data_IF_038275690721
#
_entry.id   IF_038275690721
#
_cell.length_a   1.000
_cell.length_b   1.000
_cell.length_c   1.000
_cell.angle_alpha   90.00
_cell.angle_beta   90.00
_cell.angle_gamma   90.00
#
_symmetry.space_group_name_H-M   'P 1'
#
loop_
_entity.id
_entity.type
_entity.pdbx_description
1 polymer ?
#
# COMPACT_ATOMS: atom_id res chain seq x y z
N UNK A 1 -2.66 43.77 -45.44
CA UNK A 1 -3.01 43.04 -44.14
C UNK A 1 -3.33 41.82 -44.26
N UNK A 2 -4.04 41.29 -45.44
CA UNK A 2 -4.63 39.82 -45.47
C UNK A 2 -3.48 38.77 -46.55
N UNK A 3 -2.69 39.39 -46.95
CA UNK A 3 -1.40 38.84 -47.35
C UNK A 3 -0.16 38.64 -46.22
N UNK A 4 0.22 39.40 -45.49
CA UNK A 4 1.05 39.30 -44.40
C UNK A 4 0.28 38.40 -43.41
N UNK A 5 -0.88 38.29 -43.00
CA UNK A 5 -1.21 37.02 -42.00
C UNK A 5 -1.10 36.23 -42.77
N UNK A 6 -1.25 35.62 -44.09
CA UNK A 6 -1.38 34.20 -44.65
C UNK A 6 0.22 33.97 -44.92
N UNK A 7 0.99 35.11 -45.06
CA UNK A 7 2.78 35.20 -45.05
C UNK A 7 3.67 34.43 -43.69
N UNK A 8 2.92 35.05 -42.67
CA UNK A 8 3.38 34.66 -41.34
C UNK A 8 2.63 33.12 -40.97
N UNK A 9 1.63 32.95 -41.59
CA UNK A 9 1.13 31.45 -41.09
C UNK A 9 1.89 29.83 -42.10
N UNK A 10 2.17 30.45 -43.26
CA UNK A 10 3.40 29.74 -44.27
C UNK A 10 4.49 29.37 -43.25
N UNK A 11 5.39 30.43 -42.68
CA UNK A 11 6.14 30.30 -41.92
C UNK A 11 6.16 29.81 -40.84
N UNK A 12 5.02 29.91 -39.97
CA UNK A 12 4.91 28.82 -38.88
C UNK A 12 4.79 27.28 -39.49
N UNK A 13 3.77 27.39 -40.34
CA UNK A 13 3.78 26.03 -40.90
C UNK A 13 4.71 24.98 -41.28
N UNK A 14 5.43 25.51 -42.18
CA UNK A 14 7.14 25.30 -42.53
C UNK A 14 8.41 24.59 -41.33
N UNK A 15 7.70 25.90 -40.50
CA UNK A 15 9.14 25.57 -39.06
C UNK A 15 8.27 24.55 -37.84
N UNK A 16 6.93 24.40 -37.99
CA UNK A 16 6.69 23.34 -37.59
C UNK A 16 6.78 21.92 -37.98
N UNK A 17 6.64 21.73 -39.81
CA UNK A 17 6.93 20.59 -40.28
C UNK A 17 8.50 20.23 -40.36
N UNK A 18 9.37 21.29 -40.53
CA UNK A 18 10.58 20.65 -40.22
C UNK A 18 11.24 20.21 -38.49
N UNK A 19 10.72 21.09 -37.95
CA UNK A 19 10.91 20.90 -36.20
C UNK A 19 10.49 19.09 -36.26
N UNK A 20 9.37 18.75 -36.89
CA UNK A 20 8.76 17.55 -36.29
C UNK A 20 9.56 16.40 -37.68
N UNK A 21 9.99 17.00 -38.79
CA UNK A 21 10.71 16.41 -39.46
C UNK A 21 12.79 15.80 -38.83
N UNK A 22 12.76 16.38 -38.07
CA UNK A 22 13.77 16.58 -37.00
C UNK A 22 13.86 15.38 -36.08
N UNK A 23 12.52 16.08 -35.06
CA UNK A 23 11.98 14.99 -34.20
C UNK A 23 11.61 13.08 -34.37
N UNK A 24 11.28 13.43 -35.88
CA UNK A 24 11.12 11.87 -36.82
C UNK A 24 12.28 10.92 -36.77
N UNK A 25 13.40 12.18 -37.47
CA UNK A 25 15.06 11.85 -37.61
C UNK A 25 15.23 11.39 -36.28
N UNK A 26 15.46 12.05 -35.26
CA UNK A 26 15.59 11.55 -34.05
C UNK A 26 15.27 10.56 -33.70
N UNK A 27 14.15 10.40 -33.15
CA UNK A 27 13.08 8.97 -33.24
C UNK A 27 13.95 7.55 -33.75
N UNK A 28 14.04 8.25 -35.08
CA UNK A 28 14.42 6.77 -36.09
C UNK A 28 15.64 6.01 -35.65
N UNK A 29 16.64 7.35 -35.39
CA UNK A 29 18.16 6.94 -35.20
C UNK A 29 18.21 6.25 -33.75
N UNK A 30 17.57 7.09 -32.79
CA UNK A 30 17.28 5.94 -31.76
C UNK A 30 16.99 4.38 -31.08
N UNK A 31 16.19 4.23 -32.33
CA UNK A 31 15.57 2.79 -32.75
C UNK A 31 16.43 1.69 -33.58
N UNK A 32 17.40 2.29 -34.11
CA UNK A 32 18.50 2.14 -34.89
C UNK A 32 20.27 1.89 -34.45
N UNK A 33 20.03 2.39 -33.46
CA UNK A 33 21.53 2.15 -32.49
C UNK A 33 21.74 0.59 -31.93
N UNK A 34 22.37 0.06 -32.66
CA UNK A 34 22.53 -1.42 -32.37
C UNK A 34 22.77 -1.17 -30.66
N UNK A 35 22.50 -2.05 -30.07
CA UNK A 35 22.70 -2.20 -28.37
C UNK A 35 24.05 -2.40 -28.32
N UNK A 36 24.96 -1.80 -28.38
CA UNK A 36 26.30 -2.07 -27.72
C UNK A 36 26.25 -1.57 -26.09
N UNK A 37 25.77 -2.45 -25.72
CA UNK A 37 25.57 -2.90 -24.03
C UNK A 37 26.75 -2.72 -23.48
N UNK A 38 28.44 -1.77 -23.17
CA UNK A 38 28.81 -1.60 -22.42
C UNK A 38 28.37 -1.30 -21.77
N UNK A 39 27.10 -2.01 -20.75
CA UNK A 39 26.58 -2.14 -19.10
C UNK A 39 27.55 -2.54 -18.16
N UNK A 40 28.93 -1.56 -17.97
CA UNK A 40 29.48 -2.54 -16.65
C UNK A 40 28.23 -2.27 -15.39
N UNK A 41 26.80 -3.34 -15.53
CA UNK A 41 26.44 -2.89 -14.23
C UNK A 41 26.99 -2.66 -13.17
N UNK A 42 26.86 -1.96 -12.57
CA UNK A 42 27.39 -1.64 -10.98
C UNK A 42 26.92 -2.97 -10.48
N UNK A 43 27.78 -4.00 -9.82
CA UNK A 43 26.82 -4.90 -8.66
C UNK A 43 26.09 -4.22 -8.41
N UNK A 44 25.24 -3.84 -8.08
CA UNK A 44 24.04 -3.78 -7.53
C UNK A 44 23.70 -5.07 -6.54
N UNK A 45 24.11 -4.70 -5.36
CA UNK A 45 23.83 -5.68 -4.32
C UNK A 45 22.85 -6.76 -5.26
N UNK A 46 22.56 -7.30 -4.95
CA UNK A 46 21.52 -8.16 -5.66
C UNK A 46 20.70 -7.90 -3.95
N UNK A 47 19.67 -7.38 -4.10
CA UNK A 47 18.12 -7.06 -2.93
C UNK A 47 17.65 -8.85 -3.89
N UNK A 48 17.88 -9.73 -3.40
CA UNK A 48 17.27 -11.26 -3.69
C UNK A 48 15.90 -10.17 -3.21
N UNK A 49 15.12 -10.62 -4.01
CA UNK A 49 13.60 -10.08 -3.77
C UNK A 49 13.15 -11.32 -2.52
N UNK A 50 12.30 -10.97 -1.46
CA UNK A 50 12.33 -11.74 -0.48
C UNK A 50 12.10 -13.59 -1.25
N UNK A 51 12.54 -14.32 -0.58
CA UNK A 51 11.94 -15.67 -1.05
C UNK A 51 10.02 -15.62 -0.78
N UNK A 52 9.34 -15.99 -1.25
CA UNK A 52 7.77 -15.69 -1.71
C UNK A 52 7.74 -16.54 -1.35
N UNK A 53 7.09 -17.44 -0.32
CA UNK A 53 6.67 -19.06 -0.62
C UNK A 53 5.19 -18.85 0.08
N UNK A 54 3.97 -19.92 -1.05
CA UNK A 54 3.05 -19.90 -0.72
C UNK A 54 2.85 -21.15 0.28
N UNK A 55 1.97 -21.20 1.44
CA UNK A 55 1.12 -21.49 2.30
C UNK A 55 1.09 -23.12 1.26
N UNK A 56 1.54 -24.16 2.08
CA UNK A 56 1.17 -25.59 1.70
C UNK A 56 -0.02 -26.30 2.43
N UNK A 57 -0.61 -27.52 2.07
CA UNK A 57 -1.20 -28.53 2.96
C UNK A 57 -0.43 -28.84 4.08
N UNK A 58 -1.10 -28.60 5.22
CA UNK A 58 -0.95 -28.66 6.59
C UNK A 58 0.15 -27.52 7.53
N UNK A 59 0.07 -26.66 6.96
CA UNK A 59 0.52 -25.65 7.62
C UNK A 59 -0.62 -25.16 8.40
N UNK A 60 -0.34 -25.06 9.81
CA UNK A 60 -1.03 -24.16 10.65
C UNK A 60 -1.71 -22.86 10.06
N UNK A 61 -2.97 -22.80 9.82
CA UNK A 61 -3.89 -21.59 9.10
C UNK A 61 -4.52 -20.76 9.65
N UNK A 62 -5.01 -19.77 10.31
CA UNK A 62 -6.59 -19.39 10.37
C UNK A 62 -7.09 -19.22 9.21
N UNK A 63 -8.33 -19.70 8.98
CA UNK A 63 -9.31 -19.73 7.51
C UNK A 63 -9.63 -18.42 7.55
N UNK A 64 -9.01 -17.02 7.29
CA UNK A 64 -9.66 -15.89 7.04
C UNK A 64 -9.76 -15.90 5.38
N UNK A 65 -11.17 -15.69 5.23
CA UNK A 65 -11.29 -15.13 3.72
C UNK A 65 -10.49 -14.10 3.13
N UNK A 66 -9.82 -15.02 1.71
CA UNK A 66 -8.80 -13.89 1.19
C UNK A 66 -9.85 -12.90 -0.08
N UNK A 67 -9.80 -11.67 0.12
CA UNK A 67 -10.01 -10.60 -0.69
C UNK A 67 -9.14 -9.92 -1.17
N UNK A 68 -9.34 -9.48 -2.51
CA UNK A 68 -8.28 -8.74 -3.62
C UNK A 68 -8.78 -7.84 -3.52
N UNK A 69 -7.73 -6.66 -3.69
CA UNK A 69 -7.51 -5.49 -3.80
C UNK A 69 -7.67 -4.94 -4.76
N UNK A 70 -8.05 -5.40 -5.79
CA UNK A 70 -7.82 -5.15 -7.09
C UNK A 70 -9.28 -5.41 -7.48
N UNK A 71 -9.38 -6.63 -7.28
CA UNK A 71 -11.23 -6.98 -7.52
C UNK A 71 -12.47 -5.84 -6.58
N UNK A 72 -11.83 -5.47 -5.68
CA UNK A 72 -12.27 -4.48 -4.93
C UNK A 72 -12.38 -3.04 -5.38
N UNK A 73 -11.97 -2.95 -6.54
CA UNK A 73 -11.79 -1.96 -7.47
C UNK A 73 -10.50 -0.91 -6.90
N UNK A 74 -9.93 -0.98 -5.92
CA UNK A 74 -9.11 -0.34 -4.44
C UNK A 74 -7.89 -0.32 -5.43
N UNK A 75 -7.18 0.34 -5.90
CA UNK A 75 -5.70 0.65 -6.02
C UNK A 75 -4.66 1.12 -4.58
N UNK A 76 -5.38 1.66 -3.55
CA UNK A 76 -4.79 2.23 -2.15
C UNK A 76 -5.40 1.81 -1.49
N UNK A 77 -6.03 0.74 -0.90
CA UNK A 77 -6.98 0.44 0.18
C UNK A 77 -6.34 -0.83 0.58
N UNK A 78 -5.38 -1.62 0.77
CA UNK A 78 -4.80 -2.48 1.84
C UNK A 78 -5.60 -2.35 2.50
N UNK A 79 -5.83 -1.51 3.78
CA UNK A 79 -6.11 -1.21 5.07
C UNK A 79 -7.87 -1.65 5.34
N UNK A 80 -8.44 -1.11 4.28
CA UNK A 80 -9.92 -1.61 4.20
C UNK A 80 -10.53 -2.50 3.53
N UNK A 81 -9.64 -3.64 2.97
CA UNK A 81 -9.69 -4.76 2.22
C UNK A 81 -9.10 -5.60 3.58
N UNK A 82 -8.30 -5.40 3.89
CA UNK A 82 -7.33 -6.30 5.13
C UNK A 82 -8.56 -6.12 6.22
N UNK A 83 -9.01 -5.19 6.34
CA UNK A 83 -10.01 -5.14 7.81
C UNK A 83 -11.77 -5.82 7.40
N UNK A 84 -11.81 -5.92 6.20
CA UNK A 84 -12.84 -6.60 5.56
C UNK A 84 -13.02 -7.74 5.56
N UNK A 85 -11.45 -8.82 5.30
CA UNK A 85 -11.17 -10.10 5.57
C UNK A 85 -11.76 -10.51 6.89
N UNK A 86 -10.98 -9.92 7.68
CA UNK A 86 -11.01 -10.52 9.50
C UNK A 86 -12.26 -9.82 9.94
N UNK A 87 -13.04 -8.76 9.35
CA UNK A 87 -14.41 -8.89 10.16
C UNK A 87 -15.53 -10.11 9.30
N UNK A 88 -15.33 -10.23 8.03
CA UNK A 88 -16.11 -11.78 7.27
C UNK A 88 -15.60 -13.03 8.12
N UNK A 89 -14.28 -13.06 8.64
CA UNK A 89 -13.52 -14.03 9.50
C UNK A 89 -14.67 -14.19 10.53
N UNK A 90 -15.02 -13.36 11.31
CA UNK A 90 -16.03 -13.15 12.61
C UNK A 90 -17.53 -13.09 12.28
N UNK A 91 -18.14 -13.69 10.87
CA UNK A 91 -18.91 -13.78 10.43
C UNK A 91 -19.53 -12.14 10.03
N UNK A 92 -18.88 -11.05 10.33
CA UNK A 92 -19.71 -9.64 9.45
C UNK A 92 -19.77 -9.40 8.28
N UNK A 93 -20.80 -9.02 7.45
CA UNK A 93 -21.18 -8.90 6.00
C UNK A 93 -20.42 -7.72 5.35
N UNK A 94 -19.10 -6.61 6.41
CA UNK A 94 -18.97 -5.48 6.53
C UNK A 94 -17.93 -5.70 5.08
N UNK A 95 -18.01 -4.57 4.40
CA UNK A 95 -16.87 -4.42 2.68
C UNK A 95 -16.55 -3.60 3.04
N UNK A 96 -15.05 -3.68 2.02
CA UNK A 96 -13.92 -2.63 2.00
C UNK A 96 -14.66 -1.01 1.70
N UNK A 97 -16.08 -0.68 0.79
CA UNK A 97 -16.78 0.44 0.47
C UNK A 97 -17.10 0.97 2.07
N UNK A 98 -18.15 0.06 3.11
CA UNK A 98 -18.56 0.59 3.76
C UNK A 98 -17.96 0.62 4.97
N UNK A 99 -16.77 0.52 4.86
CA UNK A 99 -15.14 0.43 5.51
C UNK A 99 -14.66 1.98 5.31
N UNK A 100 -14.89 2.31 3.91
CA UNK A 100 -14.01 3.45 3.38
C UNK A 100 -15.92 4.82 3.60
N UNK A 101 -16.68 4.33 3.34
CA UNK A 101 -17.78 5.37 3.67
C UNK A 101 -17.64 5.80 5.37
N UNK A 102 -17.33 5.02 6.44
CA UNK A 102 -17.53 5.03 7.90
C UNK A 102 -16.29 5.65 8.12
N UNK A 103 -15.03 5.46 7.42
CA UNK A 103 -13.79 5.61 7.61
C UNK A 103 -13.60 7.51 7.83
N UNK A 104 -12.91 8.12 8.77
CA UNK A 104 -12.65 9.79 8.61
C UNK A 104 -11.41 9.78 7.67
N UNK A 105 -11.97 10.54 6.59
CA UNK A 105 -10.59 10.95 5.46
C UNK A 105 -10.85 12.22 5.00
N UNK A 106 -9.56 12.31 4.36
CA UNK A 106 -9.19 13.74 3.47
C UNK A 106 -8.89 13.26 2.30
N UNK A 107 -8.86 14.17 1.21
CA UNK A 107 -8.37 13.99 -0.11
C UNK A 107 -7.08 14.11 -0.27
N UNK A 108 -6.51 14.81 0.32
CA UNK A 108 -5.20 15.19 0.31
C UNK A 108 -4.52 15.51 1.41
N UNK A 109 -2.94 14.46 1.69
CA UNK A 109 -2.14 14.90 2.89
C UNK A 109 -2.21 16.66 3.11
N UNK A 110 -2.07 17.73 2.60
CA UNK A 110 -1.89 18.82 2.86
C UNK A 110 -3.46 19.67 2.30
N UNK A 111 -3.84 20.45 3.47
CA UNK A 111 -4.86 21.49 3.02
C UNK A 111 -4.75 22.87 2.11
N UNK A 112 -5.60 23.26 1.91
CA UNK A 112 -5.84 24.74 1.08
C UNK A 112 -5.00 25.79 1.84
N UNK A 113 -4.88 25.36 3.49
CA UNK A 113 -3.83 26.58 4.00
C UNK A 113 -2.42 26.44 4.33
N UNK A 114 -2.14 25.10 3.60
CA UNK A 114 -0.56 24.20 3.58
C UNK A 114 -0.58 23.85 5.02
N UNK A 115 -1.58 23.33 5.95
CA UNK A 115 -1.65 22.75 6.79
C UNK A 115 -2.31 21.11 6.79
N UNK A 116 -0.48 20.41 7.03
CA UNK A 116 -0.87 18.80 6.99
C UNK A 116 -1.53 18.12 7.96
N UNK A 117 -2.20 16.67 7.26
CA UNK A 117 -3.00 16.05 8.14
C UNK A 117 -2.48 14.54 8.59
N UNK A 118 -2.68 14.38 9.68
CA UNK A 118 -1.46 12.92 9.94
C UNK A 118 -2.94 11.64 9.82
N UNK A 119 -2.10 10.37 9.41
CA UNK A 119 -2.78 9.23 8.85
C UNK A 119 -2.88 8.61 9.90
N UNK A 120 -2.50 9.12 11.41
CA UNK A 120 -3.08 8.58 12.32
C UNK A 120 -4.57 8.85 13.02
N UNK A 121 -4.78 10.05 11.84
CA UNK A 121 -6.08 10.50 12.65
C UNK A 121 -7.42 10.26 11.09
N UNK A 122 -6.89 10.48 9.71
CA UNK A 122 -7.46 10.09 8.29
C UNK A 122 -6.79 9.48 7.73
N UNK A 123 -8.39 8.53 6.82
CA UNK A 123 -7.61 8.16 5.74
C UNK A 123 -7.44 9.25 4.76
N UNK A 124 -6.22 9.13 3.93
CA UNK A 124 -5.72 10.22 3.02
C UNK A 124 -5.52 9.39 1.62
N UNK A 125 -6.25 10.61 1.10
CA UNK A 125 -6.79 9.82 -0.62
C UNK A 125 -8.19 9.24 -1.03
N UNK A 126 -7.82 8.96 -2.08
CA UNK A 126 -9.27 8.38 -2.40
C UNK A 126 -8.44 6.51 -3.23
N UNK A 127 -8.84 5.34 -1.92
CA UNK A 127 -8.36 4.38 -2.99
C UNK A 127 -8.51 3.67 -3.77
N UNK A 128 -9.67 4.33 -4.42
CA UNK A 128 -9.70 3.66 -6.21
C UNK A 128 -8.32 4.48 -7.06
N UNK A 129 -7.57 5.22 -6.92
CA UNK A 129 -6.68 6.07 -7.42
C UNK A 129 -5.59 5.60 -6.93
N UNK A 130 -4.41 5.43 -7.77
CA UNK A 130 -2.79 5.08 -7.46
C UNK A 130 -2.22 5.82 -6.65
N UNK A 131 -2.87 7.20 -6.14
CA UNK A 131 -2.05 7.98 -5.63
C UNK A 131 -2.37 8.45 -3.85
N UNK A 132 -3.05 7.41 -3.74
CA UNK A 132 -3.81 7.80 -2.44
C UNK A 132 -2.57 7.43 -1.74
N UNK A 133 -2.59 7.92 0.16
CA UNK A 133 -2.17 7.30 1.02
C UNK A 133 -2.36 6.11 1.97
N UNK A 134 -3.19 6.02 2.13
CA UNK A 134 -3.86 5.06 3.06
C UNK A 134 -4.06 5.92 4.49
N UNK A 135 -4.08 4.99 5.58
CA UNK A 135 -4.16 5.44 7.00
C UNK A 135 -3.32 4.33 8.09
N UNK A 136 -2.90 4.80 9.19
CA UNK A 136 -2.35 3.82 9.91
C UNK A 136 -3.60 3.18 11.12
N UNK A 137 -3.47 2.56 12.17
CA UNK A 137 -4.45 2.07 12.64
C UNK A 137 -5.52 2.72 13.50
N UNK A 138 -5.49 3.80 13.70
CA UNK A 138 -6.58 4.25 14.60
C UNK A 138 -7.75 4.94 13.88
N UNK A 139 -7.58 5.53 12.35
CA UNK A 139 -8.69 5.73 11.56
C UNK A 139 -9.08 4.67 11.58
N UNK A 140 -8.68 3.32 10.99
CA UNK A 140 -9.07 2.18 10.59
C UNK A 140 -10.14 1.58 11.79
N UNK A 141 -9.40 1.45 13.35
CA UNK A 141 -9.96 1.06 14.50
C UNK A 141 -11.40 1.66 14.82
N UNK A 142 -11.55 3.08 14.47
CA UNK A 142 -12.22 4.69 14.25
C UNK A 142 -13.67 3.48 13.68
N UNK A 143 -13.40 3.14 11.64
CA UNK A 143 -14.33 2.72 11.38
C UNK A 143 -14.99 1.19 11.64
N UNK A 144 -14.34 0.88 11.98
CA UNK A 144 -14.22 -0.44 12.28
C UNK A 144 -15.73 -0.53 13.31
N UNK A 145 -15.42 0.19 14.80
CA UNK A 145 -16.51 0.59 15.78
C UNK A 145 -17.45 1.20 15.50
N UNK A 146 -17.55 2.07 14.52
CA UNK A 146 -18.65 2.72 13.87
C UNK A 146 -19.83 1.74 13.42
N UNK A 147 -19.00 0.74 12.73
CA UNK A 147 -19.86 -0.28 11.82
C UNK A 147 -20.07 -1.91 12.85
N UNK A 148 -19.58 -2.15 13.79
CA UNK A 148 -19.77 -3.21 14.54
C UNK A 148 -20.44 -2.75 15.77
N UNK A 149 -21.41 -4.25 15.93
CA UNK A 149 -22.62 -3.85 16.81
C UNK A 149 -22.38 -4.73 18.08
N UNK A 150 -21.89 -3.68 19.22
CA UNK A 150 -21.94 -3.95 20.91
C UNK A 150 -21.34 -5.22 21.17
N UNK A 151 -21.38 -6.48 20.44
CA UNK A 151 -20.31 -7.54 21.27
C UNK A 151 -19.02 -7.67 20.60
N UNK A 152 -18.57 -6.68 19.69
CA UNK A 152 -17.32 -7.26 19.19
C UNK A 152 -16.40 -5.66 18.93
N UNK A 153 -15.48 -5.29 19.15
CA UNK A 153 -14.65 -4.01 18.79
C UNK A 153 -13.05 -4.11 18.57
N UNK A 154 -12.83 -3.49 17.92
CA UNK A 154 -11.47 -3.56 16.97
C UNK A 154 -10.53 -2.97 18.45
N UNK A 155 -9.11 -3.80 18.55
CA UNK A 155 -8.48 -3.22 19.50
C UNK A 155 -6.93 -3.02 18.99
N UNK A 156 -6.67 -1.71 19.37
CA UNK A 156 -5.19 -1.24 18.96
C UNK A 156 -4.06 -2.51 20.05
N UNK A 157 -3.53 -2.89 19.09
CA UNK A 157 -2.30 -3.58 20.06
C UNK A 157 -0.44 -3.41 19.18
N UNK A 158 -0.78 -1.98 18.90
CA UNK A 158 0.38 -1.26 18.56
C UNK A 158 1.64 -1.36 19.24
N UNK A 159 2.69 -1.45 19.11
CA UNK A 159 4.14 -1.44 19.91
C UNK A 159 4.17 -3.21 20.59
N UNK A 160 3.19 -4.09 19.93
CA UNK A 160 3.29 -5.55 20.81
C UNK A 160 4.40 -5.79 19.43
N UNK A 161 5.14 -7.26 20.08
CA UNK A 161 6.15 -7.69 19.32
C UNK A 161 5.36 -8.74 18.25
N UNK A 162 6.11 -8.99 17.18
CA UNK A 162 5.91 -10.67 16.47
C UNK A 162 5.54 -12.01 17.59
N UNK A 163 6.89 -11.89 18.33
CA UNK A 163 6.49 -13.30 18.80
C UNK A 163 5.81 -13.29 19.92
N UNK A 164 5.08 -12.18 20.75
CA UNK A 164 3.79 -11.99 21.49
C UNK A 164 2.67 -12.02 21.15
N UNK A 165 2.48 -11.88 19.45
CA UNK A 165 1.18 -11.60 18.74
C UNK A 165 1.03 -12.93 18.15
N UNK A 166 2.25 -13.98 17.86
CA UNK A 166 2.38 -15.18 17.85
C UNK A 166 1.77 -16.13 18.96
N UNK A 167 2.18 -15.83 20.03
CA UNK A 167 1.79 -16.53 21.36
C UNK A 167 0.57 -16.20 21.95
N UNK A 168 0.11 -15.15 21.53
CA UNK A 168 -1.17 -14.71 22.21
C UNK A 168 -2.33 -14.52 21.65
N UNK A 169 -2.39 -14.39 20.13
CA UNK A 169 -3.58 -14.16 19.76
C UNK A 169 -3.33 -15.16 18.21
N UNK A 170 -2.47 -15.53 17.11
CA UNK A 170 -2.26 -16.52 16.37
C UNK A 170 -2.76 -18.10 16.47
N UNK A 171 -1.90 -18.39 18.19
CA UNK A 171 -2.27 -19.44 18.77
C UNK A 171 -3.79 -19.57 19.53
N UNK A 172 -4.74 -18.48 19.48
CA UNK A 172 -5.80 -18.54 19.75
C UNK A 172 -6.73 -18.28 18.37
N UNK A 173 -6.42 -18.65 17.30
CA UNK A 173 -7.26 -18.42 16.08
C UNK A 173 -7.97 -17.08 15.75
N UNK A 174 -6.85 -15.89 16.12
CA UNK A 174 -7.32 -14.65 16.09
C UNK A 174 -6.48 -13.81 15.42
N UNK A 175 -6.73 -13.93 14.07
CA UNK A 175 -5.83 -13.13 12.66
C UNK A 175 -6.16 -11.47 13.39
N UNK A 176 -4.49 -11.26 12.27
CA UNK A 176 -4.53 -9.58 13.18
C UNK A 176 -4.31 -8.94 11.58
N UNK A 177 -4.68 -7.65 11.88
CA UNK A 177 -4.29 -6.73 10.69
C UNK A 177 -2.87 -6.38 11.48
N UNK A 178 -1.91 -5.57 10.15
CA UNK A 178 -0.97 -5.33 10.67
C UNK A 178 -0.19 -4.52 9.52
N UNK A 179 0.62 -3.42 10.08
CA UNK A 179 1.20 -2.73 9.11
C UNK A 179 2.90 -2.98 8.20
N UNK A 180 3.22 -3.43 7.23
CA UNK A 180 4.61 -3.86 6.81
C UNK A 180 4.92 -2.83 5.71
N UNK A 181 5.52 -3.73 4.78
CA UNK A 181 5.46 -3.19 3.38
C UNK A 181 5.42 -3.83 2.15
N UNK A 182 5.00 -3.20 1.02
CA UNK A 182 4.52 -4.37 -0.78
C UNK A 182 5.95 -5.22 -0.61
N UNK A 183 5.54 -6.34 -0.46
CA UNK A 183 6.42 -7.64 -0.96
C UNK A 183 7.84 -7.17 0.06
N UNK A 184 7.29 -7.01 1.37
CA UNK A 184 8.52 -7.02 2.26
C UNK A 184 9.86 -6.34 1.97
N UNK A 185 9.68 -5.16 0.96
CA UNK A 185 10.70 -4.15 0.55
C UNK A 185 10.93 -3.27 1.34
N UNK A 186 12.27 -2.86 1.90
CA UNK A 186 12.44 -1.61 2.34
C UNK A 186 11.52 -0.48 2.28
N UNK A 187 11.17 0.37 3.01
CA UNK A 187 10.49 1.44 3.00
C UNK A 187 11.13 2.75 2.06
N UNK A 188 10.79 3.61 1.39
CA UNK A 188 11.59 4.59 0.84
C UNK A 188 11.00 6.05 1.37
N UNK A 189 11.56 6.82 1.45
CA UNK A 189 11.37 8.10 1.93
C UNK A 189 10.25 8.39 1.18
N UNK A 190 8.88 8.82 1.12
CA UNK A 190 8.03 9.37 0.44
C UNK A 190 7.80 11.10 0.45
N UNK A 191 6.51 11.53 0.55
CA UNK A 191 6.24 12.97 0.84
C UNK A 191 6.61 13.40 2.07
N UNK A 192 7.05 14.81 2.91
CA UNK A 192 6.91 15.07 3.53
C UNK A 192 6.00 16.39 3.87
N UNK A 193 5.38 16.63 4.98
CA UNK A 193 4.58 17.75 5.72
C UNK A 193 4.37 18.13 6.99
N UNK A 194 3.93 19.31 7.48
CA UNK A 194 4.19 19.66 8.34
C UNK A 194 2.75 19.19 8.96
N UNK A 195 2.73 19.07 10.31
CA UNK A 195 1.08 18.87 10.73
C UNK A 195 0.65 19.89 11.65
N UNK A 196 -0.40 19.81 11.87
CA UNK A 196 -1.04 21.00 12.52
C UNK A 196 -0.77 21.84 13.82
N UNK A 197 0.17 20.81 14.34
CA UNK A 197 0.83 20.98 15.85
C UNK A 197 2.30 21.41 15.77
N UNK A 198 2.79 21.76 14.37
CA UNK A 198 4.32 21.82 13.95
C UNK A 198 5.32 20.67 13.62
N UNK A 199 4.65 19.88 14.24
CA UNK A 199 5.28 18.31 13.95
C UNK A 199 5.68 17.80 12.20
N UNK A 200 6.78 17.42 11.98
CA UNK A 200 6.98 17.27 10.33
C UNK A 200 7.01 16.23 10.48
N UNK A 201 5.54 15.30 9.59
CA UNK A 201 5.56 13.80 9.17
C UNK A 201 6.38 13.24 7.63
N UNK A 202 7.07 12.26 7.68
CA UNK A 202 7.67 12.13 7.05
C UNK A 202 6.24 10.53 6.60
N UNK A 203 5.94 10.53 5.32
CA UNK A 203 5.65 9.28 4.79
C UNK A 203 6.41 8.24 4.15
N UNK A 204 6.02 7.08 4.61
CA UNK A 204 6.91 5.64 4.49
C UNK A 204 6.54 5.40 3.06
N UNK A 205 6.91 5.29 1.84
CA UNK A 205 6.87 4.77 0.70
C UNK A 205 6.25 3.20 0.41
N UNK A 206 6.10 2.50 -0.19
CA UNK A 206 5.81 1.36 0.04
C UNK A 206 5.06 0.57 1.32
N UNK A 207 4.35 1.67 2.46
CA UNK A 207 3.61 0.96 3.38
C UNK A 207 2.74 0.24 2.86
N UNK A 208 2.25 -0.52 3.47
CA UNK A 208 1.24 -1.92 2.75
C UNK A 208 0.59 -2.35 4.25
N UNK A 209 -1.09 -2.57 3.90
CA UNK A 209 -1.92 -3.50 5.44
C UNK A 209 -1.93 -4.73 4.83
N UNK A 210 -1.72 -6.31 5.53
CA UNK A 210 -2.08 -7.18 5.49
C UNK A 210 -3.02 -7.58 6.38
N UNK A 211 -3.18 -9.14 6.61
CA UNK A 211 -3.40 -9.71 7.01
C UNK A 211 -2.67 -11.12 7.99
N UNK A 212 -1.96 -11.28 9.12
CA UNK A 212 -1.37 -12.36 9.84
C UNK A 212 -2.24 -13.34 9.84
N UNK A 213 -1.79 -14.45 9.55
CA UNK A 213 -2.98 -15.75 9.28
C UNK A 213 -2.28 -17.15 10.05
N UNK A 214 -1.37 -17.00 10.42
CA UNK A 214 -0.40 -18.40 10.71
C UNK A 214 1.11 -17.70 10.64
N UNK A 215 1.94 -19.08 11.54
CA UNK A 215 3.03 -18.67 11.32
C UNK A 215 4.04 -20.67 11.72
N UNK A 216 5.34 -20.67 10.90
CA UNK A 216 5.92 -22.01 11.20
C UNK A 216 6.85 -21.50 12.11
N UNK A 217 7.93 -22.50 12.43
CA UNK A 217 9.19 -22.30 13.15
C UNK A 217 10.48 -21.07 12.07
N UNK A 218 9.94 -20.94 10.64
CA UNK A 218 10.85 -19.66 10.04
C UNK A 218 9.87 -18.71 9.02
N UNK A 219 8.51 -18.91 9.15
CA UNK A 219 7.97 -17.59 8.25
C UNK A 219 6.41 -17.16 9.10
N UNK A 220 6.22 -16.28 8.99
CA UNK A 220 4.88 -15.59 9.03
C UNK A 220 3.53 -15.90 8.14
N UNK A 221 2.70 -16.09 7.53
CA UNK A 221 1.50 -16.29 6.53
C UNK A 221 0.87 -15.34 6.43
N UNK A 222 0.71 -14.77 5.84
CA UNK A 222 -0.82 -13.65 5.30
C UNK A 222 -1.40 -13.54 4.25
N UNK A 223 -3.02 -13.35 4.57
CA UNK A 223 -3.50 -13.15 3.16
C UNK A 223 -3.17 -11.71 2.86
N UNK A 224 -2.54 -11.37 1.76
CA UNK A 224 -2.39 -10.17 1.41
C UNK A 224 -3.27 -10.20 0.43
N UNK A 225 -4.19 -8.75 0.09
CA UNK A 225 -4.89 -8.30 -0.34
C UNK A 225 -4.26 -7.39 -2.42
N UNK A 226 -2.98 -7.39 -2.03
CA UNK A 226 -2.35 -7.34 -3.44
C UNK A 226 -2.15 -8.41 -3.87
N UNK A 227 -1.93 -9.65 -3.44
CA UNK A 227 -2.24 -11.12 -3.78
C UNK A 227 -3.28 -11.94 -3.55
N UNK A 228 -3.87 -11.80 -4.85
CA UNK A 228 -5.04 -12.89 -4.94
C UNK A 228 -5.30 -14.24 -4.71
N UNK A 229 -3.82 -14.61 -4.96
CA UNK A 229 -4.12 -15.85 -5.25
C UNK A 229 -3.89 -17.29 -4.40
N UNK A 230 -3.90 -16.46 -2.81
CA UNK A 230 -3.35 -17.65 -1.76
C UNK A 230 -2.88 -16.99 -0.75
N UNK A 231 -2.06 -17.68 0.53
CA UNK A 231 -1.87 -16.95 1.70
C UNK A 231 -0.27 -17.39 1.01
N UNK A 232 0.63 -16.29 1.39
CA UNK A 232 2.03 -16.03 1.26
C UNK A 232 3.15 -16.30 2.39
N UNK A 233 4.05 -16.92 3.04
CA UNK A 233 5.00 -16.62 3.70
C UNK A 233 5.82 -15.77 3.22
N UNK A 234 6.27 -15.09 4.36
CA UNK A 234 7.79 -14.24 4.46
C UNK A 234 8.43 -14.41 5.66
N UNK A 235 9.71 -14.65 5.43
CA UNK A 235 10.39 -15.25 6.68
C UNK A 235 10.28 -13.90 7.91
N UNK A 236 10.59 -14.57 9.12
CA UNK A 236 9.80 -13.66 10.28
C UNK A 236 10.77 -12.85 10.54
N UNK A 237 12.16 -12.90 10.46
CA UNK A 237 13.33 -11.59 10.96
C UNK A 237 13.07 -10.13 9.91
N UNK A 238 13.17 -10.81 8.36
CA UNK A 238 12.36 -9.64 7.29
C UNK A 238 11.02 -9.06 7.91
N UNK A 239 9.60 -9.85 8.08
CA UNK A 239 8.55 -9.38 8.65
C UNK A 239 8.60 -8.17 9.94
N UNK A 240 9.75 -9.02 11.02
CA UNK A 240 9.95 -7.91 11.99
C UNK A 240 10.48 -6.86 11.60
N UNK A 241 11.58 -6.89 10.79
CA UNK A 241 11.89 -5.47 10.57
C UNK A 241 10.95 -4.56 9.99
N UNK A 242 10.30 -5.09 8.84
CA UNK A 242 9.21 -4.07 8.18
C UNK A 242 7.76 -3.45 8.53
N UNK A 243 7.86 -4.23 10.05
CA UNK A 243 6.93 -4.03 11.37
C UNK A 243 7.39 -3.06 12.11
N UNK A 244 8.68 -3.09 12.13
CA UNK A 244 9.42 -2.11 12.84
C UNK A 244 9.57 -1.13 12.35
N UNK A 245 10.16 -0.60 11.17
CA UNK A 245 10.07 0.32 10.37
C UNK A 245 8.84 0.98 10.32
N UNK A 246 7.51 0.44 9.70
CA UNK A 246 6.14 0.86 9.42
C UNK A 246 5.88 1.58 11.23
N UNK A 247 5.83 1.05 12.49
CA UNK A 247 5.89 1.65 13.85
C UNK A 247 5.12 0.91 14.71
N UNK A 248 5.47 -0.12 14.36
CA UNK A 248 4.69 -1.96 15.22
C UNK A 248 3.10 -1.90 14.98
N UNK A 249 2.21 -1.36 13.92
CA UNK A 249 1.02 -0.68 13.97
C UNK A 249 0.29 -2.17 13.79
N UNK A 250 -0.58 -2.80 14.49
CA UNK A 250 -1.48 -3.67 14.41
C UNK A 250 -2.83 -3.84 14.85
N UNK A 251 -3.47 -4.29 14.68
CA UNK A 251 -5.03 -4.39 15.22
C UNK A 251 -5.50 -5.98 15.41
N UNK A 252 -6.11 -6.04 16.27
CA UNK A 252 -7.52 -7.21 16.86
C UNK A 252 -8.55 -7.07 16.73
N UNK A 253 -9.59 -7.67 16.26
CA UNK A 253 -11.02 -7.61 17.05
C UNK A 253 -11.10 -8.73 18.01
N UNK A 254 -11.92 -8.08 19.18
CA UNK A 254 -12.06 -8.85 20.77
C UNK A 254 -13.20 -10.03 19.86
N UNK A 255 -12.54 -11.05 21.14
CA UNK A 255 -13.79 -11.93 20.99
C UNK A 255 -15.20 -11.82 21.95
#
# INVERSE_FOLDING_TARGET
IILLVSLLCLIGIYAYAKNWEKISEAAEDEKNKPLQAHYSIPMLSHETLPLLKYAEEGDALIEVPLLSQKDSGYKTGCELVSAAMVLQYYGETITPQQLYEAIDKVDTPVNADGIGVSPHKYFIGNPEKSNGYGCYAEPLINAINKLLQRERYAVNIKDTDLATIERTYLAQDTPVILWATIQMKPPKEGNRWTLEDGTQFQWLAGEHCLVLVGADEDYYYFNDPDYGDGVIGYEKELVQQRYDELGRQAIVISR
#
